data_IF_912267701486
#
_entry.id   IF_912267701486
#
_cell.length_a   1.000
_cell.length_b   1.000
_cell.length_c   1.000
_cell.angle_alpha   90.00
_cell.angle_beta   90.00
_cell.angle_gamma   90.00
#
_symmetry.space_group_name_H-M   'P 1'
#
loop_
_entity.id
_entity.type
_entity.pdbx_description
1 polymer ?
#
# COMPACT_ATOMS: atom_id res chain seq x y z
N UNK A 1 -48.09 -27.85 27.98
CA UNK A 1 -47.72 -26.87 27.28
C UNK A 1 -46.50 -26.13 27.67
N UNK A 2 -46.18 -25.74 29.24
CA UNK A 2 -44.45 -24.92 29.07
C UNK A 2 -43.39 -25.49 28.27
N UNK A 3 -43.29 -26.71 27.65
CA UNK A 3 -42.04 -27.08 27.47
C UNK A 3 -42.45 -26.95 25.49
N UNK A 4 -43.28 -27.02 24.97
CA UNK A 4 -43.94 -26.68 23.86
C UNK A 4 -43.82 -24.82 23.43
N UNK A 5 -43.62 -24.44 24.23
CA UNK A 5 -43.42 -22.81 24.29
C UNK A 5 -42.26 -22.53 24.64
N UNK A 6 -41.41 -22.83 25.56
CA UNK A 6 -40.09 -23.19 25.38
C UNK A 6 -39.55 -23.69 23.84
N UNK A 7 -39.54 -24.43 23.89
CA UNK A 7 -38.87 -24.43 22.36
C UNK A 7 -39.07 -23.51 21.03
N UNK A 8 -40.72 -23.20 21.48
CA UNK A 8 -40.91 -22.26 19.88
C UNK A 8 -39.96 -21.07 20.37
N UNK A 9 -40.16 -20.91 21.33
CA UNK A 9 -39.11 -19.45 21.56
C UNK A 9 -37.63 -19.77 21.68
N UNK A 10 -37.12 -20.44 21.87
CA UNK A 10 -35.23 -20.99 21.53
C UNK A 10 -35.55 -21.01 19.81
N UNK A 11 -36.55 -21.46 19.00
CA UNK A 11 -36.25 -21.27 17.40
C UNK A 11 -36.30 -20.11 17.01
N UNK A 12 -36.98 -19.20 17.55
CA UNK A 12 -37.47 -18.06 17.40
C UNK A 12 -36.26 -16.91 17.71
N UNK A 13 -35.61 -16.90 18.82
CA UNK A 13 -34.29 -16.49 19.55
C UNK A 13 -33.44 -16.95 18.51
N UNK A 14 -32.96 -18.37 17.86
CA UNK A 14 -31.93 -18.37 17.00
C UNK A 14 -32.62 -18.01 15.30
N UNK A 15 -33.41 -17.78 15.58
CA UNK A 15 -33.69 -16.89 14.32
C UNK A 15 -33.62 -16.08 13.98
N UNK A 16 -33.78 -15.04 14.93
CA UNK A 16 -33.43 -13.80 15.18
C UNK A 16 -32.04 -13.45 15.01
N UNK A 17 -31.33 -14.38 15.79
CA UNK A 17 -30.14 -14.30 15.90
C UNK A 17 -29.21 -14.68 14.16
N UNK A 18 -29.64 -15.34 13.53
CA UNK A 18 -29.15 -15.91 12.46
C UNK A 18 -29.41 -14.50 11.28
N UNK A 19 -30.58 -13.65 11.42
CA UNK A 19 -30.98 -12.28 10.91
C UNK A 19 -29.73 -10.90 11.56
N UNK A 20 -29.58 -11.16 12.57
CA UNK A 20 -28.95 -9.98 13.00
C UNK A 20 -27.16 -10.42 12.58
N UNK A 21 -26.81 -11.56 11.99
CA UNK A 21 -25.68 -12.05 11.64
C UNK A 21 -25.16 -11.85 10.32
N UNK A 22 -25.74 -10.77 9.52
CA UNK A 22 -25.65 -10.25 8.49
C UNK A 22 -24.73 -9.37 8.61
N UNK A 23 -23.73 -9.55 9.02
CA UNK A 23 -21.65 -8.82 8.67
C UNK A 23 -21.58 -9.31 7.37
N UNK A 24 -21.93 -7.92 6.25
CA UNK A 24 -20.94 -8.07 5.17
C UNK A 24 -19.76 -8.03 5.37
N UNK A 25 -18.99 -8.47 5.44
CA UNK A 25 -17.87 -8.15 5.31
C UNK A 25 -17.24 -7.99 4.03
N UNK A 26 -17.50 -6.62 3.45
CA UNK A 26 -17.16 -6.00 2.36
C UNK A 26 -15.77 -5.32 2.47
N UNK A 27 -14.59 -6.30 1.89
CA UNK A 27 -13.45 -6.45 1.89
C UNK A 27 -13.51 -6.07 0.01
N UNK A 28 -13.94 -5.07 -0.23
CA UNK A 28 -13.34 -4.99 -1.74
C UNK A 28 -11.99 -4.52 -2.05
N UNK A 29 -11.18 -5.49 -2.64
CA UNK A 29 -10.48 -5.24 -3.29
C UNK A 29 -10.44 -4.92 -4.78
N UNK A 30 -10.11 -4.31 -5.50
CA UNK A 30 -9.99 -3.78 -6.80
C UNK A 30 -8.73 -3.35 -7.71
N UNK A 31 -9.39 -4.43 -8.66
CA UNK A 31 -7.40 -4.23 -9.54
C UNK A 31 -7.99 -3.69 -10.80
N UNK A 32 -7.10 -2.70 -11.15
CA UNK A 32 -6.71 -2.15 -12.37
C UNK A 32 -6.22 -2.76 -13.63
N UNK A 33 -6.85 -2.92 -15.07
CA UNK A 33 -6.09 -3.02 -16.11
C UNK A 33 -6.02 -1.89 -17.33
N UNK A 34 -4.70 -2.48 -17.68
CA UNK A 34 -4.21 -1.96 -18.50
C UNK A 34 -4.91 -2.42 -20.36
N UNK A 35 -5.16 -1.46 -21.21
CA UNK A 35 -5.75 -2.33 -22.46
C UNK A 35 -5.15 -3.07 -22.87
N UNK A 36 -4.21 -4.10 -22.47
CA UNK A 36 -3.56 -5.10 -22.94
C UNK A 36 -3.14 -6.07 -21.76
N UNK A 37 -4.38 -5.63 -21.08
CA UNK A 37 -4.59 -6.76 -19.92
C UNK A 37 -3.76 -6.80 -18.80
N UNK A 38 -2.48 -6.01 -18.73
CA UNK A 38 -1.80 -5.89 -17.59
C UNK A 38 -2.24 -5.14 -16.25
N UNK A 39 -2.22 -5.84 -14.89
CA UNK A 39 -2.60 -5.31 -13.82
C UNK A 39 -1.68 -4.59 -13.48
N UNK A 40 -2.56 -2.78 -13.60
CA UNK A 40 -1.71 -1.70 -13.19
C UNK A 40 -1.81 -1.43 -11.45
N UNK A 41 -3.14 -1.74 -11.37
CA UNK A 41 -3.52 -0.98 -9.91
C UNK A 41 -3.61 -2.29 -9.05
N UNK A 42 -3.83 -1.99 -7.99
CA UNK A 42 -4.58 -2.67 -6.57
C UNK A 42 -4.98 -1.87 -5.49
N UNK A 43 -5.94 -1.73 -5.63
CA UNK A 43 -6.67 -0.63 -4.17
C UNK A 43 -7.03 -1.44 -3.23
N UNK A 44 -7.13 -1.67 -2.44
CA UNK A 44 -7.99 -2.36 -1.15
C UNK A 44 -8.86 -0.77 0.16
N UNK A 45 -10.43 -1.64 0.01
CA UNK A 45 -10.99 -0.12 0.15
C UNK A 45 -11.35 -0.76 1.46
N UNK A 46 -11.13 0.10 2.67
CA UNK A 46 -11.49 0.14 3.98
C UNK A 46 -13.26 0.63 4.12
N UNK A 47 -14.14 0.48 4.61
CA UNK A 47 -14.86 1.26 4.60
C UNK A 47 -15.00 2.01 6.20
N UNK A 48 -14.46 3.05 5.37
CA UNK A 48 -13.85 4.57 6.67
C UNK A 48 -14.79 5.58 6.28
N UNK A 49 -15.80 6.11 7.10
CA UNK A 49 -16.01 7.85 6.43
C UNK A 49 -14.97 8.39 6.93
N UNK A 50 -15.04 8.80 5.49
CA UNK A 50 -14.20 10.31 5.42
C UNK A 50 -14.75 10.94 4.13
N UNK A 51 -14.60 12.49 4.58
CA UNK A 51 -15.27 13.26 3.76
C UNK A 51 -14.33 13.11 2.29
N UNK A 52 -15.15 13.27 1.05
CA UNK A 52 -14.98 13.63 -0.22
C UNK A 52 -14.10 14.53 -0.44
N UNK A 53 -12.70 14.45 -1.13
CA UNK A 53 -11.55 15.11 -1.75
C UNK A 53 -11.66 14.71 -3.47
N UNK A 54 -12.40 16.24 -3.58
CA UNK A 54 -12.63 16.67 -5.43
C UNK A 54 -11.43 16.23 -6.09
N UNK A 55 -11.33 15.64 -7.58
CA UNK A 55 -10.54 15.46 -8.16
C UNK A 55 -9.56 16.94 -8.47
N UNK A 56 -8.39 16.75 -8.17
CA UNK A 56 -7.33 17.36 -9.04
C UNK A 56 -6.38 16.60 -9.31
N UNK A 57 -5.68 16.65 -10.46
CA UNK A 57 -4.94 15.76 -11.57
C UNK A 57 -3.75 15.78 -10.57
N UNK A 58 -3.52 14.71 -9.78
CA UNK A 58 -2.43 14.12 -8.44
C UNK A 58 -1.96 13.15 -9.42
N UNK A 59 -0.21 13.98 -10.29
CA UNK A 59 0.52 12.41 -10.36
C UNK A 59 0.70 11.42 -9.52
N UNK A 60 0.25 10.22 -10.19
CA UNK A 60 0.18 9.02 -9.19
C UNK A 60 1.39 9.04 -8.46
N UNK A 61 0.78 9.43 -7.14
CA UNK A 61 1.83 8.62 -6.14
C UNK A 61 1.23 7.38 -5.64
N UNK A 62 2.00 6.59 -5.83
CA UNK A 62 2.46 5.07 -4.51
C UNK A 62 2.62 5.52 -3.93
N UNK A 63 1.43 5.21 -2.74
CA UNK A 63 1.72 4.79 -1.10
C UNK A 63 1.34 3.48 -0.80
N UNK A 64 2.56 3.49 0.30
CA UNK A 64 2.32 1.97 0.60
C UNK A 64 2.65 2.11 1.58
N UNK A 65 1.53 1.57 2.72
CA UNK A 65 0.97 1.04 4.35
C UNK A 65 1.83 0.21 4.73
N UNK A 66 3.20 0.27 5.32
CA UNK A 66 3.82 -0.72 6.17
C UNK A 66 3.26 -0.30 7.57
N UNK A 67 3.55 -2.08 8.32
CA UNK A 67 2.97 -1.46 9.70
C UNK A 67 3.48 -0.13 10.57
N UNK A 68 4.31 0.45 10.58
CA UNK A 68 4.48 1.33 11.20
C UNK A 68 4.99 2.77 10.73
N UNK A 69 5.03 2.56 9.29
CA UNK A 69 5.23 3.93 8.30
C UNK A 69 5.01 3.89 6.98
N UNK A 70 4.44 4.79 6.38
CA UNK A 70 4.41 5.10 5.25
C UNK A 70 5.51 5.19 3.96
N UNK A 71 5.48 5.24 2.89
CA UNK A 71 6.70 5.19 1.96
C UNK A 71 5.55 6.49 0.43
N UNK A 72 6.43 7.05 0.27
CA UNK A 72 5.84 7.85 -1.20
C UNK A 72 7.08 7.48 -1.63
N UNK A 73 7.14 7.81 -2.87
CA UNK A 73 7.58 7.50 -4.36
C UNK A 73 7.30 8.18 -5.26
N UNK A 74 8.35 9.19 -5.93
CA UNK A 74 7.63 10.08 -7.09
C UNK A 74 8.87 11.13 -7.92
N UNK A 75 9.01 11.40 -8.96
CA UNK A 75 6.94 10.69 -9.56
C UNK A 75 7.95 9.05 -10.23
N UNK A 76 7.16 8.38 -10.61
CA UNK A 76 7.31 6.92 -11.07
C UNK A 76 5.99 7.02 -12.05
N UNK A 77 6.30 6.61 -13.22
CA UNK A 77 8.15 7.08 -14.29
C UNK A 77 8.67 8.23 -14.05
N UNK A 78 10.14 7.96 -13.93
CA UNK A 78 10.84 9.08 -13.74
C UNK A 78 11.97 9.31 -14.42
N UNK A 79 12.70 10.75 -15.34
CA UNK A 79 13.46 10.84 -15.88
C UNK A 79 14.74 10.61 -15.76
N UNK A 80 14.76 10.39 -14.39
CA UNK A 80 16.19 10.17 -13.32
C UNK A 80 16.04 10.97 -11.83
N UNK A 81 15.43 11.65 -11.82
CA UNK A 81 15.18 12.51 -10.44
C UNK A 81 13.95 11.76 -9.90
N UNK A 82 14.39 11.65 -8.58
CA UNK A 82 13.26 10.74 -7.64
C UNK A 82 13.22 11.00 -6.22
N UNK A 83 11.82 11.02 -6.16
CA UNK A 83 12.08 11.41 -4.44
C UNK A 83 10.85 10.54 -3.91
N UNK A 84 11.87 10.05 -2.23
CA UNK A 84 11.47 9.07 -1.82
C UNK A 84 11.01 9.77 -0.07
N UNK A 85 9.52 9.34 0.10
CA UNK A 85 9.31 10.16 1.66
C UNK A 85 9.17 9.60 2.40
N UNK A 86 9.30 8.85 3.60
CA UNK A 86 9.17 8.10 4.24
C UNK A 86 8.28 8.69 5.67
N UNK A 87 6.97 8.96 5.85
CA UNK A 87 5.67 8.97 6.72
C UNK A 87 5.52 8.55 7.97
N UNK A 88 5.56 9.02 9.28
CA UNK A 88 5.34 8.49 10.14
C UNK A 88 6.42 7.31 11.03
N UNK A 89 7.43 7.42 10.50
CA UNK A 89 8.92 6.68 10.79
C UNK A 89 8.65 7.01 12.39
N UNK A 90 8.37 5.78 13.24
CA UNK A 90 8.60 5.60 14.64
C UNK A 90 9.97 6.74 15.52
N UNK A 91 9.89 6.71 16.55
CA UNK A 91 10.76 8.42 16.75
C UNK A 91 12.51 7.35 16.96
N UNK A 92 13.40 7.86 16.75
CA UNK A 92 14.60 6.88 16.96
C UNK A 92 14.97 5.78 16.12
N UNK A 93 13.92 5.43 15.07
CA UNK A 93 13.98 4.26 14.20
C UNK A 93 14.70 5.01 12.58
N UNK A 94 15.34 4.76 12.21
CA UNK A 94 15.45 4.71 10.45
C UNK A 94 15.45 4.03 9.66
N UNK A 95 15.38 4.12 8.23
CA UNK A 95 15.11 3.07 7.45
C UNK A 95 17.09 3.34 6.32
N UNK A 96 16.98 2.37 5.99
CA UNK A 96 18.32 1.60 4.89
C UNK A 96 17.48 1.96 3.32
N UNK A 97 17.96 2.98 2.29
CA UNK A 97 17.27 2.84 0.80
C UNK A 97 18.63 2.45 -0.24
N UNK A 98 18.00 1.28 -0.60
CA UNK A 98 18.74 0.11 -1.49
C UNK A 98 18.17 0.27 -3.13
N UNK A 99 19.39 1.27 -4.19
CA UNK A 99 18.44 1.60 -5.47
C UNK A 99 18.88 0.25 -6.25
N UNK A 100 18.82 -0.93 -6.82
CA UNK A 100 19.26 -1.91 -7.61
C UNK A 100 19.17 -1.62 -9.20
N UNK A 101 19.64 -2.20 -10.02
CA UNK A 101 19.33 -2.58 -11.39
C UNK A 101 18.45 -3.68 -11.46
N UNK A 102 18.13 -4.35 -12.56
CA UNK A 102 18.07 -5.52 -13.02
C UNK A 102 18.71 -6.95 -12.84
N UNK A 103 20.08 -6.52 -12.48
CA UNK A 103 21.33 -7.34 -12.63
C UNK A 103 21.45 -7.86 -11.38
N UNK A 104 20.36 -6.95 -10.62
CA UNK A 104 21.24 -6.82 -9.46
C UNK A 104 22.18 -6.06 -8.52
N UNK A 105 22.53 -5.07 -9.39
CA UNK A 105 23.97 -4.44 -9.06
C UNK A 105 23.25 -3.48 -8.23
N UNK A 106 24.08 -2.78 -7.43
CA UNK A 106 23.95 -1.92 -6.16
C UNK A 106 24.43 -0.51 -6.82
N UNK A 107 23.17 0.09 -6.86
CA UNK A 107 23.32 1.63 -7.67
C UNK A 107 23.63 2.87 -7.02
N UNK A 108 22.87 3.23 -6.27
CA UNK A 108 22.96 3.98 -5.01
C UNK A 108 22.32 3.23 -3.39
N UNK A 109 22.73 3.65 -2.25
CA UNK A 109 22.44 3.36 -1.15
C UNK A 109 22.32 5.01 -0.50
N UNK A 110 21.35 5.01 0.31
CA UNK A 110 21.35 5.54 1.61
C UNK A 110 21.05 5.36 2.83
N UNK A 111 21.61 5.63 4.13
CA UNK A 111 21.79 4.68 5.51
C UNK A 111 20.95 6.10 5.99
N UNK A 112 20.47 5.61 7.85
CA UNK A 112 19.76 6.42 8.60
C UNK A 112 18.99 7.10 7.95
N UNK A 113 18.02 6.93 6.63
CA UNK A 113 16.84 8.03 6.49
C UNK A 113 16.08 8.14 7.41
N UNK A 114 15.41 9.47 7.33
CA UNK A 114 14.19 9.18 8.06
C UNK A 114 13.16 9.99 7.95
N UNK A 115 13.34 10.74 6.61
CA UNK A 115 12.06 11.47 5.90
C UNK A 115 12.50 11.59 4.39
N UNK A 116 12.70 12.56 4.29
CA UNK A 116 12.71 12.25 2.58
C UNK A 116 14.06 12.36 1.78
N UNK A 117 14.46 12.10 1.01
CA UNK A 117 15.55 11.35 0.08
C UNK A 117 15.40 11.45 -1.49
N UNK A 118 16.58 12.33 -2.16
CA UNK A 118 16.31 12.31 -3.01
C UNK A 118 17.65 11.71 -3.88
N UNK A 119 17.26 10.83 -4.52
CA UNK A 119 18.05 9.46 -5.44
C UNK A 119 17.94 10.66 -7.14
N UNK A 120 19.20 10.90 -7.86
CA UNK A 120 19.26 11.32 -8.99
C UNK A 120 20.30 9.78 -9.59
N UNK A 121 19.28 9.30 -10.84
CA UNK A 121 19.92 8.45 -11.78
C UNK A 121 19.64 8.77 -13.57
N UNK A 122 19.45 10.27 -13.48
CA UNK A 122 19.97 10.46 -14.94
C UNK A 122 20.91 10.08 -15.61
N UNK A 123 21.57 9.62 -15.15
CA UNK A 123 23.19 9.31 -16.40
C UNK A 123 23.20 7.84 -16.31
N UNK A 124 22.42 7.08 -16.12
CA UNK A 124 21.81 5.02 -15.84
C UNK A 124 20.90 5.57 -17.19
N UNK A 125 20.66 3.63 -17.82
CA UNK A 125 20.13 3.27 -18.37
C UNK A 125 18.80 3.81 -18.60
N UNK A 126 17.85 3.74 -19.50
CA UNK A 126 16.00 4.06 -19.45
C UNK A 126 16.23 2.10 -18.97
N UNK A 127 14.68 1.92 -18.22
CA UNK A 127 14.54 0.63 -17.62
C UNK A 127 14.06 0.42 -16.65
N UNK A 128 14.11 -0.51 -15.84
CA UNK A 128 13.51 -1.02 -14.47
C UNK A 128 14.63 -1.04 -13.70
N UNK A 129 14.33 -0.64 -12.55
CA UNK A 129 15.57 -0.61 -10.90
C UNK A 129 14.37 -0.90 -9.96
N UNK A 130 15.00 -1.83 -8.88
CA UNK A 130 14.44 -1.84 -7.65
C UNK A 130 14.65 -1.23 -6.63
N UNK A 131 14.02 -0.42 -5.95
CA UNK A 131 13.90 0.30 -4.81
C UNK A 131 14.00 -0.40 -3.53
N UNK A 132 14.74 -0.61 -2.52
CA UNK A 132 14.96 -1.97 -1.48
C UNK A 132 14.66 -0.71 -0.21
N UNK A 133 13.67 -0.61 0.74
CA UNK A 133 13.66 0.02 1.91
C UNK A 133 13.43 -0.91 2.61
N UNK A 134 14.54 -1.01 3.61
CA UNK A 134 14.57 -1.23 5.23
C UNK A 134 14.70 -0.97 6.16
N UNK A 135 14.14 -0.60 7.37
CA UNK A 135 13.94 -0.73 8.61
C UNK A 135 13.92 -1.64 9.38
N UNK A 136 14.24 -1.90 10.72
CA UNK A 136 14.27 -2.89 11.54
C UNK A 136 13.31 -4.22 11.67
N UNK A 137 12.23 -3.38 11.59
CA UNK A 137 10.92 -4.56 11.57
C UNK A 137 10.64 -4.79 9.79
N UNK A 138 10.80 -4.13 9.62
CA UNK A 138 9.98 -4.72 7.76
C UNK A 138 11.50 -4.29 6.65
N UNK A 139 10.70 -4.80 5.88
CA UNK A 139 11.44 -4.61 4.27
C UNK A 139 10.19 -4.42 3.23
N UNK A 140 10.24 -3.29 2.25
CA UNK A 140 9.74 -3.25 1.29
C UNK A 140 10.44 -3.27 -0.24
N UNK A 141 10.04 -3.49 -1.18
CA UNK A 141 10.46 -3.40 -2.65
C UNK A 141 9.25 -2.68 -3.61
N UNK A 142 9.96 -1.59 -4.15
CA UNK A 142 9.29 -0.91 -5.18
C UNK A 142 10.62 -0.72 -6.41
N UNK A 143 8.99 -1.36 -7.48
CA UNK A 143 9.67 -1.43 -8.74
C UNK A 143 9.82 0.64 -9.64
N UNK A 144 10.80 1.06 -9.59
CA UNK A 144 11.13 2.22 -10.35
C UNK A 144 11.60 2.75 -12.17
N UNK A 145 10.14 2.61 -12.64
CA UNK A 145 10.53 2.84 -13.85
C UNK A 145 11.23 3.64 -14.74
N UNK A 146 12.45 3.99 -15.28
CA UNK A 146 13.24 5.01 -15.96
C UNK A 146 13.02 5.19 -17.10
N UNK A 147 12.24 6.20 -18.01
CA UNK A 147 11.92 6.56 -19.37
C UNK A 147 12.96 8.38 -19.95
#
# INVERSE_FOLDING_TARGET
MKRIFNFIYSIMLSLVMCILCRYTADAQVTFGYDASGNRISRVIRFPAKSPSFEDQAVEKVHIEILKDFSVRIYPNPTKGDLTVEILNLPEGKTANLRLYDMSGSLILQKTEVRDTEYFNISNRPDGIYILKITSEDSTTEWKIIKQ
#
